data_IF_062536164712
#
_entry.id   IF_062536164712
#
_cell.length_a   1.000
_cell.length_b   1.000
_cell.length_c   1.000
_cell.angle_alpha   90.00
_cell.angle_beta   90.00
_cell.angle_gamma   90.00
#
_symmetry.space_group_name_H-M   'P 1'
#
loop_
_entity.id
_entity.type
_entity.pdbx_description
1 polymer ?
#
# COMPACT_ATOMS: atom_id res chain seq x y z
N UNK A 1 -64.46 -15.15 37.08
CA UNK A 1 -63.08 -14.71 37.49
C UNK A 1 -61.89 -15.39 37.32
N UNK A 2 -60.79 -14.31 36.39
CA UNK A 2 -59.14 -14.97 36.13
C UNK A 2 -59.08 -16.06 35.60
N UNK A 3 -57.74 -16.47 35.08
CA UNK A 3 -56.86 -15.69 34.07
C UNK A 3 -55.80 -15.84 33.18
N UNK A 4 -55.74 -16.14 32.04
CA UNK A 4 -55.52 -16.58 30.65
C UNK A 4 -53.94 -16.27 30.86
N UNK A 5 -53.15 -17.22 31.28
CA UNK A 5 -51.61 -17.16 31.04
C UNK A 5 -50.85 -16.72 29.90
N UNK A 6 -50.38 -15.35 29.35
CA UNK A 6 -49.84 -15.24 28.19
C UNK A 6 -48.21 -16.11 28.58
N UNK A 7 -48.12 -17.04 27.34
CA UNK A 7 -46.45 -17.47 27.51
C UNK A 7 -45.84 -16.37 26.40
N UNK A 8 -45.14 -15.81 27.05
CA UNK A 8 -44.25 -15.04 25.82
C UNK A 8 -43.10 -15.80 25.41
N UNK A 9 -43.09 -15.88 24.16
CA UNK A 9 -41.64 -16.33 23.66
C UNK A 9 -40.39 -15.02 23.43
N UNK A 10 -39.70 -15.44 24.23
CA UNK A 10 -38.68 -14.86 24.17
C UNK A 10 -38.06 -14.79 22.48
N UNK A 11 -38.13 -14.02 21.68
CA UNK A 11 -37.44 -13.82 20.21
C UNK A 11 -35.71 -13.63 20.78
N UNK A 12 -34.89 -13.89 21.00
CA UNK A 12 -33.46 -13.38 21.50
C UNK A 12 -32.94 -13.57 19.90
N UNK A 13 -32.75 -12.25 19.49
CA UNK A 13 -32.40 -11.93 18.11
C UNK A 13 -30.58 -12.23 18.64
N UNK A 14 -30.18 -12.64 18.00
CA UNK A 14 -28.41 -13.20 17.99
C UNK A 14 -28.06 -11.55 16.85
N UNK A 15 -27.41 -11.31 17.71
CA UNK A 15 -26.57 -10.10 16.80
C UNK A 15 -25.54 -10.26 16.30
N UNK A 16 -25.29 -10.74 15.19
CA UNK A 16 -24.13 -11.55 14.04
C UNK A 16 -23.43 -10.36 14.14
N UNK A 17 -22.43 -9.58 14.64
CA UNK A 17 -21.57 -8.64 14.02
C UNK A 17 -20.72 -9.01 13.49
N UNK A 18 -21.05 -8.79 11.82
CA UNK A 18 -20.10 -9.01 10.69
C UNK A 18 -18.68 -8.46 10.87
N UNK A 19 -17.45 -8.81 11.84
CA UNK A 19 -16.36 -7.94 11.45
C UNK A 19 -16.09 -7.65 9.99
N UNK A 20 -15.72 -7.00 9.56
CA UNK A 20 -15.40 -6.64 8.37
C UNK A 20 -14.15 -6.99 8.01
N UNK A 21 -13.83 -7.84 7.57
CA UNK A 21 -12.12 -8.49 6.98
C UNK A 21 -11.57 -7.23 6.17
N UNK A 22 -10.70 -6.30 6.48
CA UNK A 22 -10.03 -5.61 5.62
C UNK A 22 -10.20 -6.64 4.12
N UNK A 23 -10.52 -5.98 2.89
CA UNK A 23 -10.08 -6.84 1.73
C UNK A 23 -8.36 -6.76 1.67
N UNK A 24 -7.87 -7.36 1.09
CA UNK A 24 -6.49 -7.35 0.47
C UNK A 24 -6.53 -6.82 -0.28
N UNK A 25 -5.25 -5.74 -0.80
CA UNK A 25 -5.03 -4.62 -1.55
C UNK A 25 -5.20 -5.54 -2.57
N UNK A 26 -5.27 -4.59 -4.09
CA UNK A 26 -5.13 -5.15 -5.57
C UNK A 26 -3.48 -5.72 -5.83
N UNK A 27 -3.40 -6.38 -6.26
CA UNK A 27 -2.32 -7.18 -6.85
C UNK A 27 -2.12 -6.41 -8.33
N UNK A 28 -0.78 -5.20 -7.92
CA UNK A 28 -0.95 -3.96 -9.03
C UNK A 28 0.87 -4.38 -9.62
N UNK A 29 1.51 -5.42 -9.35
CA UNK A 29 2.80 -5.44 -9.64
C UNK A 29 3.52 -6.47 -10.12
N UNK A 30 4.36 -7.08 -10.69
CA UNK A 30 4.92 -8.31 -10.64
C UNK A 30 6.28 -8.83 -9.95
N UNK A 31 6.12 -9.95 -9.18
CA UNK A 31 7.80 -10.32 -8.71
C UNK A 31 8.40 -10.02 -9.39
N UNK A 32 8.54 -10.03 -10.17
CA UNK A 32 9.82 -9.57 -11.20
C UNK A 32 10.32 -7.81 -10.91
N UNK A 33 9.05 -7.38 -11.14
CA UNK A 33 9.24 -5.42 -10.89
C UNK A 33 9.64 -4.94 -9.18
N UNK A 34 9.13 -5.54 -8.33
CA UNK A 34 9.77 -5.67 -7.08
C UNK A 34 11.13 -5.97 -6.83
N UNK A 35 11.54 -7.50 -7.64
CA UNK A 35 12.80 -7.82 -7.11
C UNK A 35 14.06 -6.59 -7.70
N UNK A 36 13.59 -6.17 -9.44
CA UNK A 36 14.70 -5.30 -9.69
C UNK A 36 14.69 -4.21 -9.04
N UNK A 37 13.00 -3.62 -8.65
CA UNK A 37 13.25 -2.53 -7.79
C UNK A 37 14.12 -2.16 -6.50
N UNK A 38 14.08 -3.49 -5.98
CA UNK A 38 14.85 -3.73 -4.54
C UNK A 38 16.20 -3.28 -4.92
N UNK A 39 16.63 -4.00 -5.52
CA UNK A 39 18.04 -4.04 -6.65
C UNK A 39 18.29 -1.80 -6.93
N UNK A 40 17.46 -1.37 -7.24
CA UNK A 40 17.65 0.02 -7.61
C UNK A 40 17.29 0.89 -6.36
N UNK A 41 16.52 0.66 -5.64
CA UNK A 41 16.45 1.27 -4.53
C UNK A 41 17.29 1.34 -3.30
N UNK A 42 18.64 0.28 -3.16
CA UNK A 42 19.08 -0.50 -2.56
C UNK A 42 20.69 0.57 -2.86
N UNK A 43 20.31 1.08 -4.48
CA UNK A 43 21.37 1.91 -5.00
C UNK A 43 21.22 3.50 -4.68
N UNK A 44 19.93 3.66 -4.79
CA UNK A 44 19.14 4.79 -5.03
C UNK A 44 18.87 5.72 -4.05
N UNK A 45 18.23 4.96 -3.04
CA UNK A 45 17.31 5.11 -1.94
C UNK A 45 17.90 5.35 -0.43
N UNK A 46 18.29 4.10 -0.30
CA UNK A 46 18.12 3.42 0.99
C UNK A 46 19.36 4.15 1.54
N UNK A 47 20.41 4.96 1.53
CA UNK A 47 21.29 5.75 2.31
C UNK A 47 19.93 6.73 3.13
N UNK A 48 18.89 6.79 2.09
CA UNK A 48 17.99 8.71 3.11
C UNK A 48 16.97 7.48 3.96
N UNK A 49 16.53 6.20 3.31
CA UNK A 49 15.16 6.19 3.57
C UNK A 49 14.81 4.65 4.46
N UNK A 50 16.37 4.51 4.67
CA UNK A 50 16.81 3.38 5.44
C UNK A 50 16.62 2.13 4.36
N UNK A 51 17.68 0.72 4.49
CA UNK A 51 17.56 -0.79 3.70
C UNK A 51 16.56 -1.12 3.75
N UNK A 52 15.29 -1.03 4.68
CA UNK A 52 14.22 -1.69 4.91
C UNK A 52 12.88 -0.95 4.79
N UNK A 53 13.27 0.73 4.09
CA UNK A 53 12.24 1.50 3.81
C UNK A 53 11.70 2.39 5.39
N UNK A 54 12.10 1.57 6.56
CA UNK A 54 11.78 1.92 7.93
C UNK A 54 12.16 3.52 8.21
N UNK A 55 13.06 4.13 7.17
CA UNK A 55 13.54 6.01 7.37
C UNK A 55 14.71 5.91 7.99
N UNK A 56 15.01 6.95 8.20
CA UNK A 56 16.39 7.29 8.83
C UNK A 56 16.83 8.86 8.73
N UNK A 57 17.77 9.30 7.98
CA UNK A 57 18.38 10.43 7.58
C UNK A 57 16.73 11.01 6.38
N UNK A 58 15.67 10.25 5.84
CA UNK A 58 14.39 10.88 4.83
C UNK A 58 13.29 9.76 5.92
N UNK A 59 12.01 10.36 5.84
CA UNK A 59 11.30 9.36 6.26
C UNK A 59 11.30 8.05 5.98
N UNK A 60 10.03 7.07 6.55
CA UNK A 60 9.91 6.06 6.34
C UNK A 60 9.05 5.60 5.04
N UNK A 61 9.12 5.09 4.45
CA UNK A 61 8.08 4.33 3.44
C UNK A 61 7.59 3.37 3.31
N UNK A 62 7.50 2.98 4.87
CA UNK A 62 6.52 1.96 4.86
C UNK A 62 5.33 1.90 6.32
N UNK A 63 4.47 1.11 6.21
CA UNK A 63 3.60 1.69 7.75
C UNK A 63 2.59 2.99 7.49
N UNK A 64 1.66 3.31 8.57
CA UNK A 64 0.82 4.24 9.00
C UNK A 64 1.20 5.33 8.59
N UNK A 65 2.60 5.69 9.08
CA UNK A 65 2.78 6.87 8.74
C UNK A 65 3.20 7.65 7.56
N UNK A 66 3.43 6.44 6.81
CA UNK A 66 3.97 6.82 5.44
C UNK A 66 2.18 6.72 4.56
N UNK A 67 1.58 5.98 4.72
CA UNK A 67 0.07 6.15 4.14
C UNK A 67 -0.89 6.64 5.00
N UNK A 68 -0.58 8.35 5.26
CA UNK A 68 -1.76 8.94 5.89
C UNK A 68 -2.86 9.23 4.81
N UNK A 69 -4.31 9.22 5.36
CA UNK A 69 -5.42 9.19 4.71
C UNK A 69 -5.56 10.17 3.57
N UNK A 70 -5.87 9.98 2.41
CA UNK A 70 -5.74 10.43 1.45
C UNK A 70 -4.60 10.33 0.27
N UNK A 71 -3.53 9.84 0.70
CA UNK A 71 -2.40 9.52 -0.26
C UNK A 71 -2.47 8.11 -1.03
N UNK A 72 -2.61 8.29 -2.42
CA UNK A 72 -2.78 8.20 -3.29
C UNK A 72 -1.32 7.10 -4.15
N UNK A 73 -1.67 5.75 -4.74
CA UNK A 73 -0.57 5.63 -5.28
C UNK A 73 0.21 6.49 -6.61
N UNK A 74 -0.67 7.02 -7.04
CA UNK A 74 -0.38 8.04 -8.33
C UNK A 74 -0.05 9.44 -7.56
N UNK A 75 -0.35 9.61 -6.49
CA UNK A 75 0.62 10.81 -5.40
C UNK A 75 2.02 10.67 -5.13
N UNK A 76 2.37 8.92 -4.82
CA UNK A 76 3.29 8.82 -4.17
C UNK A 76 4.65 8.56 -5.56
N UNK A 77 4.08 8.09 -6.57
CA UNK A 77 4.77 7.54 -7.80
C UNK A 77 4.74 9.03 -8.26
N UNK A 78 4.01 9.95 -8.05
CA UNK A 78 4.76 11.40 -8.89
C UNK A 78 5.59 11.85 -8.05
N UNK A 79 5.47 12.09 -6.67
CA UNK A 79 7.29 12.49 -5.70
C UNK A 79 8.65 11.37 -6.36
N UNK A 80 8.08 10.30 -6.36
CA UNK A 80 9.01 9.56 -6.51
C UNK A 80 9.89 9.60 -8.20
N UNK A 81 8.91 9.87 -9.07
CA UNK A 81 9.24 9.59 -10.27
C UNK A 81 10.07 11.23 -10.85
N UNK A 82 9.37 12.63 -10.16
CA UNK A 82 9.70 13.55 -10.20
C UNK A 82 10.61 14.59 -9.49
N UNK A 83 10.91 13.85 -8.35
CA UNK A 83 11.67 14.21 -7.36
C UNK A 83 12.47 13.89 -6.49
N UNK A 84 13.02 12.37 -6.44
CA UNK A 84 13.36 11.82 -5.85
C UNK A 84 14.51 11.21 -7.10
N UNK A 85 15.74 10.64 -6.89
CA UNK A 85 16.64 10.81 -5.94
C UNK A 85 16.41 12.43 -5.64
N UNK A 86 16.65 12.87 -4.06
CA UNK A 86 16.61 14.28 -3.91
C UNK A 86 17.74 15.01 -4.60
N UNK A 87 19.05 13.98 -4.94
CA UNK A 87 20.36 15.16 -5.14
C UNK A 87 19.84 14.80 -6.37
N UNK A 88 19.50 14.16 -7.23
CA UNK A 88 19.07 14.37 -8.85
C UNK A 88 18.31 13.74 -9.13
N UNK A 89 17.21 14.87 -9.02
CA UNK A 89 15.86 14.44 -9.05
C UNK A 89 15.53 14.02 -10.77
N UNK A 90 14.37 12.90 -10.95
CA UNK A 90 14.08 12.75 -12.06
C UNK A 90 15.49 12.06 -12.52
N UNK A 91 16.35 11.62 -12.16
CA UNK A 91 17.58 10.86 -12.90
C UNK A 91 17.34 9.71 -13.36
N UNK A 92 16.23 8.49 -12.68
CA UNK A 92 16.28 7.55 -13.28
C UNK A 92 15.58 7.21 -14.36
N UNK A 93 15.34 5.67 -14.86
CA UNK A 93 14.15 5.35 -16.50
C UNK A 93 12.87 5.07 -15.41
N UNK A 94 11.69 5.56 -16.62
CA UNK A 94 10.73 5.27 -16.48
C UNK A 94 10.46 3.59 -15.49
N UNK A 95 11.08 2.89 -16.01
CA UNK A 95 11.42 1.52 -15.77
C UNK A 95 11.65 1.79 -14.67
N UNK A 96 12.89 2.14 -14.29
CA UNK A 96 13.16 1.97 -12.82
C UNK A 96 12.80 2.15 -11.77
N UNK A 97 11.51 3.80 -12.24
CA UNK A 97 10.40 4.22 -11.43
C UNK A 97 9.62 3.02 -10.86
N UNK A 98 8.85 2.33 -12.26
CA UNK A 98 8.09 1.23 -11.80
C UNK A 98 8.78 0.66 -10.98
N UNK A 99 10.07 0.39 -10.82
CA UNK A 99 10.59 -1.20 -10.64
C UNK A 99 10.24 -0.75 -8.76
N UNK A 100 10.78 0.50 -8.56
CA UNK A 100 10.85 1.73 -7.17
C UNK A 100 9.15 1.27 -6.39
N UNK A 101 8.83 1.46 -7.36
CA UNK A 101 7.31 1.49 -7.32
C UNK A 101 6.63 0.21 -6.58
N UNK A 102 7.18 -1.06 -7.56
CA UNK A 102 6.49 -2.39 -7.08
C UNK A 102 7.51 -2.68 -6.03
N UNK A 103 8.51 -2.67 -5.83
CA UNK A 103 9.13 -2.36 -4.30
C UNK A 103 8.56 -1.78 -3.28
N UNK A 104 8.46 -0.81 -3.20
CA UNK A 104 7.52 -0.05 -2.02
C UNK A 104 6.06 -0.50 -2.03
N UNK A 105 5.70 -1.03 -2.91
CA UNK A 105 4.43 -1.45 -2.67
C UNK A 105 4.25 -3.13 -2.55
N UNK A 106 5.29 -3.83 -2.69
CA UNK A 106 5.72 -5.38 -2.09
C UNK A 106 5.78 -4.85 -0.74
N UNK A 107 6.71 -4.46 0.18
CA UNK A 107 7.17 -3.51 1.33
C UNK A 107 5.60 -3.48 2.08
N UNK A 108 4.62 -2.64 1.77
CA UNK A 108 3.49 -2.50 1.88
C UNK A 108 2.17 -3.17 1.89
N UNK A 109 2.88 -4.53 1.62
CA UNK A 109 1.91 -5.85 2.19
C UNK A 109 1.07 -6.01 0.80
N UNK A 110 1.28 -5.47 -0.43
CA UNK A 110 0.42 -5.76 -1.96
C UNK A 110 0.80 -6.78 -2.22
N UNK A 111 0.58 -7.81 -2.72
CA UNK A 111 0.36 -9.05 -3.44
C UNK A 111 0.76 -8.70 -4.60
N UNK A 112 1.79 -9.55 -5.15
CA UNK A 112 2.06 -9.20 -6.52
C UNK A 112 0.89 -10.15 -7.44
N UNK A 113 0.55 -9.77 -8.78
CA UNK A 113 0.06 -10.17 -9.96
C UNK A 113 1.15 -10.45 -11.57
N UNK A 114 0.15 -10.84 -12.43
CA UNK A 114 0.85 -11.09 -13.53
C UNK A 114 0.86 -10.25 -14.72
N UNK A 115 0.27 -8.70 -13.88
CA UNK A 115 0.53 -7.54 -14.65
C UNK A 115 1.75 -6.40 -14.30
N UNK A 116 2.45 -6.07 -15.22
CA UNK A 116 3.42 -4.92 -14.53
C UNK A 116 2.63 -3.55 -14.45
N UNK A 117 2.80 -2.99 -13.59
CA UNK A 117 2.31 -1.63 -13.55
C UNK A 117 3.65 -0.76 -14.42
N UNK A 118 2.83 0.30 -15.50
CA UNK A 118 3.69 1.14 -15.91
C UNK A 118 3.68 2.25 -15.48
N UNK A 119 4.68 3.52 -16.11
CA UNK A 119 4.57 4.58 -15.77
C UNK A 119 2.80 5.36 -16.20
N UNK A 120 2.50 5.54 -16.67
CA UNK A 120 1.68 6.33 -17.30
C UNK A 120 0.30 5.66 -16.09
N UNK A 121 0.61 4.49 -15.99
CA UNK A 121 -0.62 3.56 -14.52
C UNK A 121 -0.92 4.40 -13.43
N UNK A 122 1.13 4.39 -13.09
CA UNK A 122 1.02 4.61 -11.92
C UNK A 122 0.64 5.78 -11.62
N UNK A 123 1.41 6.84 -12.74
CA UNK A 123 1.22 8.65 -12.30
C UNK A 123 -0.18 8.74 -12.09
N UNK A 124 -1.37 8.03 -12.70
CA UNK A 124 -2.73 8.06 -12.57
C UNK A 124 -3.44 7.44 -11.72
N UNK A 125 -2.79 6.90 -11.15
CA UNK A 125 -3.55 5.59 -10.04
C UNK A 125 -3.86 6.52 -8.49
N UNK A 126 -5.42 6.48 -8.86
CA UNK A 126 -6.29 7.01 -8.14
C UNK A 126 -6.17 6.00 -6.44
N UNK A 127 -6.07 4.75 -6.88
CA UNK A 127 -5.66 3.77 -5.53
C UNK A 127 -5.58 4.02 -4.20
N UNK A 128 -6.21 4.36 -2.99
CA UNK A 128 -5.52 4.53 -1.90
C UNK A 128 -4.19 3.83 -1.60
N UNK A 129 -3.14 4.59 -1.46
CA UNK A 129 -2.60 3.72 -0.94
C UNK A 129 -2.57 3.31 0.54
N UNK A 130 -2.23 2.24 0.71
CA UNK A 130 -2.24 1.42 2.57
C UNK A 130 -1.19 0.60 3.00
N UNK A 131 -0.83 0.94 3.81
CA UNK A 131 0.11 -0.40 4.72
C UNK A 131 -0.28 -1.27 5.16
N UNK A 132 0.07 -2.27 4.64
CA UNK A 132 -0.29 -3.48 5.78
C UNK A 132 0.88 -4.18 6.48
N UNK A 133 2.34 -3.91 6.37
CA UNK A 133 3.30 -3.81 7.44
C UNK A 133 2.99 -3.38 9.03
N UNK A 134 3.27 -4.77 9.73
CA UNK A 134 2.98 -4.72 10.91
C UNK A 134 4.96 -4.07 11.35
#
# INVERSE_FOLDING_TARGET
MRMLRIAGLSFAASMFAAAAQAASPPALYTAAQATAGAAVYTQSCAMCHGANLAGGAAPALVGSGFTPAGTTIGSVFTVLSQQMPASVPGSLTHTQYEDIMAYVLQKNGYPAGSTAISYDKATSDTTPLVSQAK
#
